data_IF_017583997832
#
_entry.id   IF_017583997832
#
_cell.length_a   1.000
_cell.length_b   1.000
_cell.length_c   1.000
_cell.angle_alpha   90.00
_cell.angle_beta   90.00
_cell.angle_gamma   90.00
#
_symmetry.space_group_name_H-M   'P 1'
#
loop_
_entity.id
_entity.type
_entity.pdbx_description
1 polymer ?
#
# COMPACT_ATOMS: atom_id res chain seq x y z
N UNK A 1 -9.69 22.40 8.20
CA UNK A 1 -8.75 20.73 7.72
C UNK A 1 -7.09 21.21 8.17
N UNK A 2 -7.04 20.06 8.75
CA UNK A 2 -5.34 19.91 9.14
C UNK A 2 -4.69 18.76 8.04
N UNK A 3 -3.83 19.36 7.19
CA UNK A 3 -3.26 18.57 6.34
C UNK A 3 -1.88 18.36 7.00
N UNK A 4 -1.06 17.30 6.95
CA UNK A 4 0.19 16.68 7.20
C UNK A 4 0.74 15.42 6.11
N UNK A 5 2.42 16.18 6.04
CA UNK A 5 3.06 14.69 5.71
C UNK A 5 3.90 13.92 6.31
N UNK A 6 3.12 12.58 5.92
CA UNK A 6 3.74 11.76 6.82
C UNK A 6 4.45 10.73 5.66
N UNK A 7 5.88 10.28 5.75
CA UNK A 7 6.81 9.82 4.73
C UNK A 7 6.74 7.92 5.16
N UNK A 8 5.96 7.60 6.52
CA UNK A 8 5.36 6.43 6.06
C UNK A 8 4.05 5.96 4.98
N UNK A 9 3.60 6.96 4.59
CA UNK A 9 3.04 6.58 3.31
C UNK A 9 3.63 6.74 1.63
N UNK A 10 4.99 7.13 2.15
CA UNK A 10 5.39 6.88 0.53
C UNK A 10 5.80 5.58 -0.45
N UNK A 11 5.87 5.40 -1.68
CA UNK A 11 5.80 5.12 -2.42
C UNK A 11 6.90 3.73 -2.22
N UNK A 12 7.04 2.35 -2.56
CA UNK A 12 7.70 1.50 -2.30
C UNK A 12 9.02 1.68 -3.06
N UNK A 13 10.05 2.18 -1.93
CA UNK A 13 11.78 1.76 -3.09
C UNK A 13 12.20 0.79 -3.97
N UNK A 14 12.21 1.43 -5.02
CA UNK A 14 12.64 -0.01 -5.71
C UNK A 14 14.75 0.41 -5.94
N UNK A 15 15.06 1.62 -5.36
CA UNK A 15 15.84 1.69 -5.14
C UNK A 15 16.72 1.28 -6.90
N UNK A 16 17.96 0.96 -7.05
CA UNK A 16 17.96 0.94 -8.36
C UNK A 16 17.66 0.19 -9.35
N UNK A 17 16.70 -0.32 -8.96
CA UNK A 17 14.97 -0.71 -10.30
C UNK A 17 14.49 0.72 -10.71
N UNK A 18 14.46 1.69 -9.78
CA UNK A 18 13.82 2.42 -10.33
C UNK A 18 14.62 3.37 -11.64
N UNK A 19 15.71 3.22 -11.89
CA UNK A 19 16.34 3.98 -13.31
C UNK A 19 16.84 2.51 -14.26
N UNK A 20 16.33 1.26 -13.94
CA UNK A 20 16.54 0.69 -14.91
C UNK A 20 14.79 0.53 -15.56
N UNK A 21 15.06 0.06 -17.04
CA UNK A 21 13.81 -0.49 -17.66
C UNK A 21 14.09 -1.48 -17.63
N UNK A 22 12.48 -1.93 -17.51
CA UNK A 22 11.77 -3.44 -17.13
C UNK A 22 12.73 -4.64 -18.00
N UNK A 23 12.97 -4.40 -19.49
CA UNK A 23 13.66 -5.43 -19.84
C UNK A 23 14.95 -5.46 -19.03
N UNK A 24 15.64 -4.73 -18.62
CA UNK A 24 17.00 -5.47 -17.48
C UNK A 24 17.04 -5.88 -16.44
N UNK A 25 15.77 -6.20 -16.03
CA UNK A 25 15.76 -6.77 -15.04
C UNK A 25 15.48 -8.19 -15.37
N UNK A 26 16.19 -9.45 -14.51
CA UNK A 26 16.03 -10.33 -15.41
C UNK A 26 14.71 -11.21 -14.69
N UNK A 27 14.47 -12.02 -15.23
CA UNK A 27 13.58 -13.29 -15.02
C UNK A 27 13.17 -13.85 -13.39
N UNK A 28 15.20 -14.05 -13.28
CA UNK A 28 15.07 -15.13 -12.25
C UNK A 28 14.35 -13.77 -10.80
N UNK A 29 15.07 -13.11 -11.09
CA UNK A 29 14.83 -11.17 -10.42
C UNK A 29 13.44 -11.09 -10.35
N UNK A 30 12.61 -11.08 -11.18
CA UNK A 30 11.03 -10.65 -10.89
C UNK A 30 10.56 -12.14 -10.34
N UNK A 31 11.09 -13.41 -10.59
CA UNK A 31 10.02 -14.58 -10.06
C UNK A 31 10.85 -14.11 -8.39
N UNK A 32 12.00 -14.66 -8.22
CA UNK A 32 12.36 -13.75 -6.76
C UNK A 32 11.49 -12.52 -5.64
N UNK A 33 11.54 -11.57 -6.59
CA UNK A 33 10.87 -10.47 -5.97
C UNK A 33 9.40 -11.07 -5.75
N UNK A 34 8.27 -11.74 -6.55
CA UNK A 34 6.95 -12.04 -6.34
C UNK A 34 7.18 -13.07 -5.40
N UNK A 35 8.20 -13.84 -5.45
CA UNK A 35 7.86 -15.27 -4.26
C UNK A 35 8.83 -15.11 -3.07
N UNK A 36 9.50 -14.04 -3.04
CA UNK A 36 9.71 -13.89 -1.32
C UNK A 36 9.77 -12.47 -1.05
N UNK A 37 9.07 -12.19 -0.50
CA UNK A 37 8.69 -10.95 0.67
C UNK A 37 10.06 -10.01 1.12
N UNK A 38 11.01 -10.67 1.50
CA UNK A 38 12.15 -10.65 1.93
C UNK A 38 13.34 -9.94 1.15
N UNK A 39 12.96 -10.02 -0.21
CA UNK A 39 13.38 -9.83 -1.16
C UNK A 39 13.75 -8.34 -1.29
N UNK A 40 15.00 -7.58 -1.37
CA UNK A 40 15.00 -6.07 -1.58
C UNK A 40 15.84 -5.93 -3.25
N UNK A 41 15.10 -4.95 -4.24
CA UNK A 41 16.10 -4.44 -5.00
C UNK A 41 17.07 -4.12 -4.51
N UNK A 42 18.18 -4.02 -5.62
CA UNK A 42 19.48 -3.25 -5.09
C UNK A 42 19.41 -1.87 -4.11
N UNK A 43 19.47 -1.67 -3.19
CA UNK A 43 19.32 -0.24 -2.65
C UNK A 43 17.97 0.13 -2.31
N UNK A 44 16.75 -0.81 -2.37
CA UNK A 44 15.49 -0.55 -2.10
C UNK A 44 15.00 -1.17 -0.83
N UNK A 45 13.41 -1.27 -1.10
CA UNK A 45 12.94 -2.24 -0.35
C UNK A 45 11.93 -3.25 -0.12
N UNK A 46 11.92 -4.34 1.08
CA UNK A 46 11.30 -5.11 0.81
C UNK A 46 9.77 -5.04 0.62
N UNK A 47 8.96 -5.99 0.28
CA UNK A 47 7.77 -6.03 0.36
C UNK A 47 7.10 -5.59 1.89
N UNK A 48 7.90 -6.67 2.54
CA UNK A 48 7.98 -6.87 4.69
C UNK A 48 8.02 -5.36 4.74
N UNK A 49 9.06 -4.96 4.59
CA UNK A 49 9.92 -3.62 5.30
C UNK A 49 8.43 -2.75 5.30
N UNK A 50 7.61 -2.38 3.79
CA UNK A 50 6.93 -1.46 3.12
C UNK A 50 5.53 -2.07 4.19
N UNK A 51 5.18 -3.43 3.88
CA UNK A 51 4.08 -3.76 5.06
C UNK A 51 3.92 -3.07 6.32
N UNK A 52 5.02 -3.59 6.95
CA UNK A 52 5.56 -3.22 8.32
C UNK A 52 5.37 -1.48 8.60
N UNK A 53 5.74 -0.62 7.22
CA UNK A 53 5.79 1.09 8.03
C UNK A 53 4.53 1.47 7.40
N UNK A 54 3.77 1.03 6.82
CA UNK A 54 2.56 1.10 6.45
C UNK A 54 1.40 0.86 7.61
N UNK A 55 1.92 -0.57 8.03
CA UNK A 55 0.86 -1.12 9.62
C UNK A 55 0.77 -0.30 10.10
N UNK A 56 2.13 0.41 10.53
CA UNK A 56 2.73 1.30 11.78
C UNK A 56 1.67 3.05 11.71
N UNK A 57 1.89 3.28 10.02
CA UNK A 57 0.90 4.33 9.45
C UNK A 57 -0.67 4.09 10.15
N UNK A 58 -0.98 3.22 9.70
CA UNK A 58 -2.43 2.56 9.89
C UNK A 58 -3.30 2.88 11.39
N UNK A 59 -1.99 2.01 12.12
CA UNK A 59 -2.52 2.00 13.60
C UNK A 59 -2.14 3.41 14.41
N UNK A 60 -1.55 4.27 13.40
CA UNK A 60 -1.30 5.81 14.32
C UNK A 60 -2.73 6.53 13.73
N UNK A 61 -3.70 6.15 13.01
CA UNK A 61 -4.59 6.56 12.09
C UNK A 61 -5.98 6.07 13.31
N UNK A 62 -6.07 4.86 14.02
CA UNK A 62 -7.31 4.54 14.35
C UNK A 62 -7.77 5.41 15.45
N UNK A 63 -7.52 5.79 16.12
CA UNK A 63 -7.89 6.84 17.03
C UNK A 63 -8.79 7.82 16.66
N UNK A 64 -8.19 8.54 16.02
CA UNK A 64 -8.79 9.78 14.84
C UNK A 64 -9.63 9.13 13.87
N UNK A 65 -9.52 8.01 13.30
CA UNK A 65 -10.38 8.01 11.94
C UNK A 65 -11.81 7.25 12.38
N UNK A 66 -11.61 6.88 14.26
CA UNK A 66 -12.83 6.62 14.93
C UNK A 66 -14.37 7.73 14.94
N UNK A 67 -13.58 8.85 15.54
CA UNK A 67 -14.42 10.12 15.87
C UNK A 67 -14.25 11.11 14.59
N UNK A 68 -13.06 10.93 13.49
CA UNK A 68 -13.36 11.85 12.42
C UNK A 68 -12.81 10.82 10.87
N UNK A 69 -13.44 11.55 9.83
CA UNK A 69 -13.16 11.10 8.33
C UNK A 69 -11.21 11.83 8.30
N UNK A 70 -10.79 10.63 8.09
CA UNK A 70 -9.16 10.65 7.58
C UNK A 70 -8.87 10.10 6.21
N UNK A 71 -8.50 11.34 5.26
CA UNK A 71 -8.09 11.08 3.76
C UNK A 71 -6.56 11.12 3.89
N UNK A 72 -6.07 10.02 3.55
CA UNK A 72 -4.29 9.49 2.87
C UNK A 72 -4.98 10.17 1.45
N UNK A 73 -3.76 10.56 1.09
CA UNK A 73 -3.55 10.72 -0.34
C UNK A 73 -1.90 9.84 -0.65
N UNK A 74 -2.09 8.77 -1.60
CA UNK A 74 -0.17 7.98 -1.25
C UNK A 74 -0.76 7.28 -2.54
N UNK A 75 0.19 5.96 -3.03
CA UNK A 75 0.36 5.31 -3.94
C UNK A 75 0.19 4.33 -4.05
N UNK A 76 0.24 3.23 -4.62
CA UNK A 76 -0.58 2.10 -5.49
C UNK A 76 0.45 1.11 -4.39
N UNK A 77 1.27 1.01 -4.06
CA UNK A 77 2.06 -0.26 -2.94
C UNK A 77 1.07 0.23 -1.36
N UNK A 78 1.60 1.23 -0.96
CA UNK A 78 1.52 1.73 0.35
C UNK A 78 -0.50 1.11 0.56
N UNK A 79 -1.53 1.29 -0.29
CA UNK A 79 -2.79 1.02 -0.29
C UNK A 79 -2.78 -0.25 -0.54
N UNK A 80 -2.33 -1.05 -1.25
CA UNK A 80 -1.99 -2.70 -0.87
C UNK A 80 -1.65 -2.79 0.55
N UNK A 81 -0.95 -2.81 0.76
CA UNK A 81 -1.00 -3.01 2.22
C UNK A 81 -1.34 -2.69 3.58
N UNK A 82 -2.35 -1.63 3.31
CA UNK A 82 -3.03 -0.84 4.50
C UNK A 82 -4.42 -1.94 3.88
N UNK A 83 -4.33 -2.60 2.61
CA UNK A 83 -5.27 -3.70 2.53
C UNK A 83 -5.20 -4.94 3.45
N UNK A 84 -3.51 -5.17 3.21
CA UNK A 84 -3.48 -6.32 4.06
C UNK A 84 -3.69 -5.98 5.23
N UNK A 85 -3.35 -4.99 5.63
CA UNK A 85 -3.52 -4.67 7.24
C UNK A 85 -4.87 -4.55 8.11
N UNK A 86 -6.00 -4.45 7.31
CA UNK A 86 -7.44 -4.51 7.44
C UNK A 86 -7.89 -5.51 7.23
N UNK A 87 -7.33 -6.35 6.88
CA UNK A 87 -7.89 -8.05 6.75
C UNK A 87 -6.74 -8.48 7.41
N UNK A 88 -6.36 -8.44 7.99
CA UNK A 88 -5.65 -9.17 9.46
C UNK A 88 -4.56 -9.99 8.32
N UNK A 89 -4.03 -10.05 7.36
CA UNK A 89 -3.31 -11.91 6.77
C UNK A 89 -1.69 -11.16 6.79
N UNK A 90 -1.22 -12.17 7.66
CA UNK A 90 0.40 -12.00 7.24
C UNK A 90 0.85 -12.38 5.80
N UNK A 91 0.00 -12.94 4.95
CA UNK A 91 0.54 -13.32 3.44
C UNK A 91 0.71 -12.13 2.82
N UNK A 92 1.68 -12.24 2.16
CA UNK A 92 1.85 -11.21 0.84
C UNK A 92 0.91 -11.56 -0.42
N UNK A 93 -0.50 -10.72 -0.21
CA UNK A 93 -1.69 -10.70 -0.76
C UNK A 93 -1.69 -9.57 -1.99
N UNK A 94 -0.22 -8.74 -2.29
CA UNK A 94 -0.45 -7.91 -2.97
C UNK A 94 -0.66 -7.51 -4.43
N UNK A 95 -0.12 -9.27 -5.01
CA UNK A 95 -0.15 -9.46 -6.40
C UNK A 95 -1.31 -10.05 -6.85
N UNK A 96 -2.23 -10.09 -5.88
CA UNK A 96 -3.82 -10.54 -6.09
C UNK A 96 -4.56 -9.25 -6.03
N UNK A 97 -4.03 -8.15 -5.71
CA UNK A 97 -5.34 -7.00 -6.06
C UNK A 97 -4.55 -6.07 -7.02
N UNK A 98 -5.68 -5.71 -7.81
CA UNK A 98 -4.87 -4.38 -8.64
C UNK A 98 -5.73 -2.92 -7.79
N UNK A 99 -4.94 -1.95 -7.71
CA UNK A 99 -5.50 -0.34 -7.56
C UNK A 99 -5.37 0.47 -8.85
N UNK A 100 -6.32 0.61 -9.32
CA UNK A 100 -6.17 1.61 -10.33
C UNK A 100 -6.10 3.22 -9.88
N UNK A 101 -5.35 3.83 -11.07
CA UNK A 101 -4.89 5.50 -10.63
C UNK A 101 -6.49 5.96 -10.12
N UNK A 102 -6.09 7.19 -9.35
CA UNK A 102 -7.00 7.96 -8.51
C UNK A 102 -8.20 7.12 -8.17
N UNK A 103 -8.30 5.90 -7.84
CA UNK A 103 -9.20 5.15 -6.82
C UNK A 103 -9.51 5.60 -5.26
N UNK A 104 -10.55 5.39 -5.30
CA UNK A 104 -10.66 5.25 -3.53
C UNK A 104 -10.50 3.87 -2.78
N UNK A 105 -9.90 3.71 -1.56
CA UNK A 105 -10.11 2.50 -1.37
C UNK A 105 -10.75 2.84 0.58
N UNK A 106 -11.66 2.70 0.75
CA UNK A 106 -12.74 2.83 2.40
C UNK A 106 -12.11 1.53 3.13
N UNK A 107 -11.66 2.43 4.61
CA UNK A 107 -11.11 1.51 5.33
C UNK A 107 -12.07 2.36 6.77
N UNK A 108 -13.15 1.75 7.54
CA UNK A 108 -13.93 1.86 8.61
C UNK A 108 -13.29 1.39 9.84
N UNK A 109 -13.44 2.33 10.76
CA UNK A 109 -12.68 1.61 12.27
C UNK A 109 -13.95 1.15 13.10
N UNK A 110 -14.14 0.23 13.25
CA UNK A 110 -15.43 -0.30 14.33
C UNK A 110 -14.68 -0.46 15.21
N UNK A 111 -15.33 -0.07 17.03
CA UNK A 111 -14.46 -0.91 17.67
C UNK A 111 -13.19 -0.97 18.16
N UNK A 112 -12.38 0.01 17.79
CA UNK A 112 -11.01 -0.24 17.57
C UNK A 112 -10.08 -1.04 16.30
N UNK A 113 -11.37 -1.75 15.56
CA UNK A 113 -10.74 -2.48 14.62
C UNK A 113 -11.60 -2.34 12.74
N UNK A 114 -10.14 -2.35 12.04
CA UNK A 114 -10.35 -1.99 10.59
C UNK A 114 -11.55 -2.80 10.17
N UNK A 115 -12.16 -2.27 9.04
CA UNK A 115 -12.80 -3.07 8.18
C UNK A 115 -13.30 -2.55 6.90
N UNK A 116 -12.15 -3.32 6.04
CA UNK A 116 -12.42 -2.93 4.76
C UNK A 116 -14.14 -2.84 4.48
N UNK A 117 -14.66 -1.29 4.07
CA UNK A 117 -15.62 -1.54 2.99
C UNK A 117 -16.02 -1.14 2.18
N UNK A 118 -14.45 -0.82 1.07
CA UNK A 118 -14.63 -1.03 -0.20
C UNK A 118 -13.09 -0.52 -0.90
N UNK A 119 -12.92 -1.09 -1.88
CA UNK A 119 -11.75 -1.59 -2.70
C UNK A 119 -11.71 -0.85 -4.18
N UNK A 120 -11.00 -0.13 -4.46
CA UNK A 120 -10.71 0.46 -6.11
C UNK A 120 -11.88 0.79 -6.56
N UNK A 121 -12.59 1.99 -5.61
CA UNK A 121 -13.73 2.48 -6.58
C UNK A 121 -13.01 3.43 -7.80
N UNK A 122 -13.34 3.35 -8.69
CA UNK A 122 -13.39 4.14 -9.32
C UNK A 122 -14.93 5.05 -10.47
N UNK A 123 -15.63 4.62 -9.71
CA UNK A 123 -16.83 4.90 -9.90
C UNK A 123 -17.30 6.78 -10.37
N UNK A 124 -16.34 7.25 -9.51
CA UNK A 124 -16.17 8.71 -9.97
C UNK A 124 -15.36 9.31 -10.67
N UNK A 125 -14.74 8.08 -11.54
CA UNK A 125 -13.85 8.61 -12.82
C UNK A 125 -14.42 8.68 -14.29
N UNK A 126 -14.95 9.66 -14.34
CA UNK A 126 -15.61 9.53 -15.81
C UNK A 126 -14.75 9.53 -17.14
N UNK A 127 -15.44 8.73 -17.98
CA UNK A 127 -14.76 8.08 -19.04
C UNK A 127 -15.38 9.68 -19.88
N UNK A 128 -14.86 10.12 -21.01
CA UNK A 128 -15.35 10.62 -22.02
C UNK A 128 -16.17 9.92 -23.15
#
# INVERSE_FOLDING_TARGET
MLCRVDEGWIALDFGEWEEKPIGEITKEEWIRWRSDPSFMPPGGESLEELDRRVALGCEALLLEAEESNVAVFTHVSPIKSAVSWALGTSEQISWNLSVGQAQITRIAVRDGRPVLTSFNETGHLKKP
#
